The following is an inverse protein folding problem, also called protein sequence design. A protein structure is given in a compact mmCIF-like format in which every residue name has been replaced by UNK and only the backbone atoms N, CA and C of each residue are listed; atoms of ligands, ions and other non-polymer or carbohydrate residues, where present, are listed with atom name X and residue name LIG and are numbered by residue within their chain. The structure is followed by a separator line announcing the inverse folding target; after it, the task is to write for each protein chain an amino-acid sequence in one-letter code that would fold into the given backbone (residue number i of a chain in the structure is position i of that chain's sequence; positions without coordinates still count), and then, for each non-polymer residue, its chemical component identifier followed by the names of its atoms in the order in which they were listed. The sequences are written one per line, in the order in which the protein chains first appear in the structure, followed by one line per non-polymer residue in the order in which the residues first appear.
data_IF_455258521164
#
_entry.id   IF_455258521164
#
_cell.length_a   1.000
_cell.length_b   1.000
_cell.length_c   1.000
_cell.angle_alpha   90.00
_cell.angle_beta   90.00
_cell.angle_gamma   90.00
#
_symmetry.space_group_name_H-M   'P 1'
#
loop_
_entity.id
_entity.type
_entity.pdbx_description
1 polymer ?
#
# COMPACT_ATOMS: atom_id res chain seq x y z
N UNK A 1 6.34 26.28 36.24
CA UNK A 1 6.72 25.41 35.56
C UNK A 1 6.28 25.50 34.26
N UNK A 2 7.07 25.83 33.48
CA UNK A 2 6.77 26.21 31.65
C UNK A 2 7.83 24.76 30.89
N UNK A 3 6.23 24.28 31.02
CA UNK A 3 6.39 23.13 29.50
C UNK A 3 7.60 23.60 28.93
N UNK A 4 8.72 22.51 28.37
CA UNK A 4 10.11 22.86 27.07
C UNK A 4 8.72 22.62 26.36
N UNK A 5 9.86 23.83 25.30
CA UNK A 5 9.32 23.57 24.10
C UNK A 5 9.09 22.50 22.99
N UNK A 6 8.05 22.31 22.95
CA UNK A 6 8.17 20.74 21.46
C UNK A 6 9.06 21.16 20.51
N UNK A 7 10.16 20.30 20.48
CA UNK A 7 11.00 20.72 18.71
C UNK A 7 10.00 19.66 18.00
N UNK A 8 9.78 20.74 17.04
CA UNK A 8 8.86 20.15 15.78
C UNK A 8 9.60 19.35 15.04
N UNK A 9 9.84 17.82 15.11
CA UNK A 9 10.48 16.78 14.72
C UNK A 9 10.02 17.09 13.08
N UNK A 10 10.56 17.51 12.37
CA UNK A 10 10.42 17.39 10.56
C UNK A 10 9.86 16.00 10.07
N UNK A 11 9.03 16.44 9.03
CA UNK A 11 7.92 14.99 8.50
C UNK A 11 9.30 13.85 8.44
N UNK A 12 10.24 14.30 7.30
CA UNK A 12 11.80 13.27 7.76
C UNK A 12 11.88 12.37 8.97
N UNK A 13 12.12 13.11 9.83
CA UNK A 13 12.43 12.47 10.84
C UNK A 13 11.91 11.88 11.59
N UNK A 14 10.33 12.07 11.85
CA UNK A 14 9.17 11.31 12.07
C UNK A 14 9.06 9.87 11.35
N UNK A 15 9.10 10.24 9.94
CA UNK A 15 8.97 9.17 9.25
C UNK A 15 10.05 7.84 9.37
N UNK A 16 11.47 8.73 9.50
CA UNK A 16 12.39 7.69 9.63
C UNK A 16 12.71 7.31 11.23
N UNK A 17 12.12 7.60 12.08
CA UNK A 17 11.93 6.91 13.58
C UNK A 17 10.74 5.84 13.20
N UNK A 18 9.79 6.08 12.27
CA UNK A 18 9.01 5.20 12.30
C UNK A 18 9.50 3.83 11.67
N UNK A 19 10.24 4.32 10.79
CA UNK A 19 11.06 3.06 9.97
C UNK A 19 11.90 2.45 10.80
N UNK A 20 13.01 2.74 11.34
CA UNK A 20 13.39 2.17 12.46
C UNK A 20 12.65 0.90 13.56
N UNK A 21 11.36 1.59 14.24
CA UNK A 21 10.45 1.21 14.88
C UNK A 21 9.53 -0.35 14.15
N UNK A 22 9.40 0.15 12.58
CA UNK A 22 9.22 -1.05 12.05
C UNK A 22 10.12 -1.98 11.79
N UNK A 23 11.57 -2.06 11.35
CA UNK A 23 12.49 -2.34 11.10
C UNK A 23 12.42 -3.50 12.42
N UNK A 24 12.63 -2.76 13.89
CA UNK A 24 13.10 -3.53 15.23
C UNK A 24 11.97 -4.73 15.43
N UNK A 25 10.29 -4.13 14.85
CA UNK A 25 9.13 -5.49 14.85
C UNK A 25 9.52 -6.37 13.90
N UNK A 26 9.65 -5.78 13.12
CA UNK A 26 10.16 -7.30 11.97
C UNK A 26 11.07 -8.04 12.28
N UNK A 27 12.01 -8.02 12.81
CA UNK A 27 13.13 -8.59 13.33
C UNK A 27 12.91 -9.50 14.76
N UNK A 28 11.37 -8.81 15.36
CA UNK A 28 11.37 -9.31 16.73
C UNK A 28 9.76 -10.26 16.51
N UNK A 29 9.41 -9.96 15.21
CA UNK A 29 7.97 -10.99 15.51
C UNK A 29 8.01 -11.87 14.14
N UNK A 30 8.35 -13.21 13.98
CA UNK A 30 8.37 -13.54 13.13
C UNK A 30 6.78 -14.37 12.18
N UNK A 31 5.73 -14.04 13.26
CA UNK A 31 4.37 -14.11 12.83
C UNK A 31 4.29 -13.24 12.05
N UNK A 32 4.05 -11.87 12.50
CA UNK A 32 4.65 -10.81 11.14
C UNK A 32 4.67 -10.89 10.29
N UNK A 33 6.03 -11.91 10.06
CA UNK A 33 6.88 -11.73 8.65
C UNK A 33 6.23 -13.05 7.78
N UNK A 34 5.77 -14.17 8.31
CA UNK A 34 4.86 -14.76 7.70
C UNK A 34 3.43 -14.39 7.05
N UNK A 35 3.17 -13.45 7.75
CA UNK A 35 2.20 -12.36 7.53
C UNK A 35 2.76 -11.63 6.33
N UNK A 36 3.40 -11.00 5.97
CA UNK A 36 3.69 -10.89 5.33
C UNK A 36 4.41 -11.50 3.84
N UNK A 37 5.13 -12.51 4.44
CA UNK A 37 5.31 -13.61 3.12
C UNK A 37 4.35 -13.42 2.47
N UNK A 38 2.90 -14.02 2.91
CA UNK A 38 1.58 -14.41 2.09
C UNK A 38 1.04 -13.50 1.43
N UNK A 39 1.38 -12.20 1.84
CA UNK A 39 0.86 -10.86 1.02
C UNK A 39 2.06 -10.89 -0.10
N UNK A 40 3.62 -11.14 0.12
CA UNK A 40 3.85 -10.39 -1.15
C UNK A 40 4.12 -11.52 -1.65
N UNK A 41 3.76 -12.66 -1.74
CA UNK A 41 3.40 -13.96 -2.62
C UNK A 41 1.96 -14.07 -3.53
N UNK A 42 1.20 -12.90 -3.12
CA UNK A 42 -0.09 -12.45 -3.59
C UNK A 42 0.48 -12.01 -4.71
N UNK A 43 1.24 -10.99 -4.33
CA UNK A 43 2.10 -9.68 -5.84
C UNK A 43 3.00 -10.62 -6.22
N UNK A 44 3.54 -11.58 -5.51
CA UNK A 44 4.76 -11.94 -6.85
C UNK A 44 3.55 -12.47 -8.11
N UNK A 45 2.59 -13.45 -7.75
CA UNK A 45 2.07 -13.85 -8.37
C UNK A 45 0.93 -13.48 -9.74
N UNK A 46 0.71 -11.78 -9.45
CA UNK A 46 0.33 -11.06 -9.89
C UNK A 46 1.47 -10.26 -11.13
N UNK A 47 2.62 -10.84 -10.56
CA UNK A 47 3.51 -9.76 -11.84
C UNK A 47 3.19 -10.73 -13.14
N UNK A 48 3.23 -9.17 -13.89
CA UNK A 48 3.14 -10.13 -15.50
C UNK A 48 4.52 -11.12 -15.50
N UNK A 49 3.43 -11.95 -16.12
CA UNK A 49 4.53 -13.33 -17.01
C UNK A 49 5.84 -12.89 -17.50
N UNK A 50 5.54 -12.23 -18.98
CA UNK A 50 6.65 -11.53 -19.74
C UNK A 50 7.05 -10.36 -19.15
N UNK A 51 7.78 -10.35 -18.64
CA UNK A 51 8.82 -8.85 -18.04
C UNK A 51 9.99 -8.53 -18.90
N UNK A 52 10.11 -7.34 -19.45
CA UNK A 52 10.95 -6.41 -19.75
C UNK A 52 11.66 -5.60 -18.95
N UNK A 53 10.65 -4.36 -18.70
CA UNK A 53 11.01 -4.10 -17.54
C UNK A 53 10.99 -3.92 -15.96
N UNK A 54 11.46 -2.90 -15.37
CA UNK A 54 11.36 -3.09 -13.71
C UNK A 54 10.34 -3.51 -12.93
N UNK A 55 10.82 -4.08 -12.01
CA UNK A 55 9.29 -4.10 -11.14
C UNK A 55 10.05 -2.90 -10.05
N UNK A 56 9.06 -2.37 -9.65
CA UNK A 56 9.49 -1.27 -8.57
C UNK A 56 8.70 -1.16 -7.47
N UNK A 57 8.64 -1.27 -6.43
CA UNK A 57 8.40 -0.91 -5.18
C UNK A 57 8.26 0.89 -4.94
N UNK A 58 6.73 1.43 -4.74
CA UNK A 58 6.81 2.61 -4.24
C UNK A 58 6.05 2.80 -2.93
N UNK A 59 6.82 3.62 -2.30
CA UNK A 59 6.60 3.79 -0.44
C UNK A 59 6.92 2.44 0.13
N UNK A 60 8.12 1.77 -0.19
CA UNK A 60 9.21 0.76 0.32
C UNK A 60 9.15 0.75 1.53
N UNK A 61 9.27 1.61 2.42
CA UNK A 61 9.70 1.99 3.43
C UNK A 61 11.27 1.17 3.90
N UNK A 62 11.18 -0.01 4.63
CA UNK A 62 12.22 -0.82 4.88
C UNK A 62 12.67 -1.53 4.03
N UNK A 63 12.00 -2.17 2.68
CA UNK A 63 12.71 -2.70 1.81
C UNK A 63 12.31 -3.86 1.82
N UNK A 64 11.42 -4.65 2.59
CA UNK A 64 11.29 -5.87 2.84
C UNK A 64 10.81 -6.78 1.68
N UNK A 65 10.27 -5.97 0.57
CA UNK A 65 9.80 -6.77 -0.82
C UNK A 65 10.70 -7.86 -1.14
N UNK A 66 12.16 -7.38 -1.09
CA UNK A 66 13.49 -8.26 -1.97
C UNK A 66 13.55 -9.13 -0.75
N UNK A 67 12.84 -9.58 0.28
CA UNK A 67 12.93 -10.92 0.99
C UNK A 67 12.45 -12.01 -0.17
N UNK A 68 11.08 -11.67 -1.42
CA UNK A 68 10.34 -12.20 -2.13
C UNK A 68 10.73 -11.95 -4.11
N UNK A 69 10.84 -10.73 -4.05
CA UNK A 69 10.87 -10.66 -5.06
C UNK A 69 12.47 -9.54 -5.28
N UNK A 70 13.61 -10.68 -5.42
CA UNK A 70 14.91 -9.96 -5.09
C UNK A 70 15.07 -8.40 -5.87
N UNK A 71 14.51 -8.54 -7.39
CA UNK A 71 14.83 -8.39 -8.32
C UNK A 71 14.59 -6.50 -8.22
N UNK A 72 13.23 -6.42 -7.13
CA UNK A 72 12.57 -5.36 -6.74
C UNK A 72 13.13 -3.83 -6.69
N UNK A 73 12.86 -3.20 -7.34
CA UNK A 73 13.66 -1.92 -7.08
C UNK A 73 13.03 -1.05 -6.64
N UNK A 74 13.61 -0.84 -5.26
CA UNK A 74 12.45 -0.44 -3.89
C UNK A 74 12.89 1.42 -3.78
N UNK A 75 11.35 1.90 -3.79
CA UNK A 75 11.66 3.61 -4.18
C UNK A 75 10.85 3.97 -2.73
N UNK A 76 11.18 5.49 -2.01
CA UNK A 76 10.30 5.93 -1.15
C UNK A 76 10.28 7.20 -0.81
N UNK A 77 9.70 8.22 -0.65
CA UNK A 77 9.64 10.01 -0.62
C UNK A 77 10.51 10.14 -0.05
N UNK A 78 11.08 9.48 0.98
CA UNK A 78 11.79 10.01 2.14
C UNK A 78 12.97 9.30 2.33
N UNK A 79 14.70 9.67 2.15
CA UNK A 79 15.34 9.12 2.01
C UNK A 79 16.05 8.16 3.16
N UNK A 80 15.85 6.72 2.87
CA UNK A 80 16.79 6.32 4.45
C UNK A 80 17.90 4.62 3.61
N UNK A 81 18.14 4.26 4.14
CA UNK A 81 19.88 3.49 4.00
C UNK A 81 19.02 1.89 3.43
N UNK A 82 17.53 1.67 3.12
CA UNK A 82 17.32 0.34 2.97
C UNK A 82 16.91 0.73 1.31
N UNK A 83 16.88 1.97 0.41
CA UNK A 83 16.10 2.17 -0.94
C UNK A 83 17.12 2.09 -1.95
N UNK A 84 16.82 1.41 -2.72
CA UNK A 84 17.18 1.91 -4.05
C UNK A 84 17.30 3.14 -4.68
N UNK A 85 16.40 3.75 -4.38
CA UNK A 85 16.22 5.22 -4.96
C UNK A 85 15.12 6.17 -3.94
N UNK A 86 14.99 7.34 -3.78
CA UNK A 86 14.42 8.22 -3.34
C UNK A 86 13.68 9.09 -4.71
N UNK A 87 11.95 8.41 -4.89
CA UNK A 87 11.86 8.99 -5.61
C UNK A 87 10.11 9.37 -5.75
N UNK A 88 9.45 10.43 -6.10
CA UNK A 88 8.34 10.83 -5.76
C UNK A 88 7.36 9.97 -7.09
N UNK A 89 6.26 9.25 -6.77
CA UNK A 89 5.58 9.03 -7.06
C UNK A 89 4.58 9.70 -8.12
N UNK A 90 4.70 10.84 -8.28
CA UNK A 90 4.02 11.76 -9.47
C UNK A 90 4.46 12.54 -10.25
N UNK A 91 6.55 11.81 -9.96
CA UNK A 91 7.63 12.08 -11.18
C UNK A 91 8.65 11.34 -10.35
N UNK A 92 8.23 9.92 -11.87
CA UNK A 92 9.35 8.85 -11.60
C UNK A 92 10.89 9.35 -12.41
N UNK A 93 11.81 8.38 -12.15
CA UNK A 93 12.46 8.88 -12.78
C UNK A 93 12.97 7.63 -13.97
N UNK A 94 11.92 6.88 -14.53
CA UNK A 94 11.72 6.03 -15.21
C UNK A 94 11.24 6.35 -16.68
N UNK A 95 12.05 5.88 -17.78
CA UNK A 95 11.64 5.75 -19.43
C UNK A 95 10.63 5.83 -19.16
N UNK A 96 9.56 6.31 -20.28
CA UNK A 96 8.17 5.82 -20.72
C UNK A 96 8.08 3.99 -21.12
N UNK A 97 7.82 3.37 -20.78
CA UNK A 97 7.26 2.09 -21.08
C UNK A 97 8.98 0.93 -20.79
N UNK A 98 9.48 1.66 -19.51
CA UNK A 98 10.38 0.47 -19.05
C UNK A 98 10.44 0.34 -17.69
N UNK A 99 9.18 0.02 -16.85
CA UNK A 99 8.36 -0.70 -16.28
C UNK A 99 7.69 -1.70 -16.12
N UNK A 100 7.97 -3.03 -16.07
CA UNK A 100 6.98 -4.38 -16.16
C UNK A 100 5.79 -4.58 -14.94
N UNK A 101 5.87 -3.14 -13.64
CA UNK A 101 5.23 -3.49 -12.61
C UNK A 101 5.69 -2.22 -11.69
N UNK A 102 4.47 -1.71 -10.98
CA UNK A 102 4.47 -0.94 -9.85
C UNK A 102 3.67 -1.86 -8.36
N UNK A 103 4.33 -1.69 -7.69
CA UNK A 103 3.46 -2.30 -6.08
C UNK A 103 3.50 -1.24 -5.13
N UNK A 104 2.60 -0.84 -5.03
CA UNK A 104 1.85 -0.30 -3.78
C UNK A 104 1.60 -0.98 -2.85
N UNK A 105 2.18 -1.41 -1.45
CA UNK A 105 1.25 -1.93 -0.29
C UNK A 105 1.27 -0.76 0.50
N UNK A 106 -0.02 -0.76 1.35
CA UNK A 106 -0.22 0.42 2.21
C UNK A 106 0.50 1.83 1.94
N UNK A 107 -0.15 2.36 0.36
CA UNK A 107 0.29 3.40 -0.19
C UNK A 107 -0.57 4.11 -0.79
N UNK A 108 -1.22 3.69 -1.51
CA UNK A 108 -2.41 4.36 -2.45
C UNK A 108 -3.45 5.43 -1.95
N UNK A 109 -3.70 4.94 -0.50
CA UNK A 109 -4.54 6.07 0.69
C UNK A 109 -3.77 7.07 0.95
N UNK A 110 -2.43 7.09 0.67
CA UNK A 110 -1.66 8.17 0.84
C UNK A 110 -1.33 9.06 -0.06
N UNK A 111 -1.84 8.84 -1.59
CA UNK A 111 -1.75 9.88 -2.29
C UNK A 111 -2.72 10.24 -2.28
N UNK A 112 -2.56 12.01 -2.63
CA UNK A 112 -3.23 13.12 -2.35
C UNK A 112 -4.13 12.99 -3.60
N UNK A 113 -3.41 12.78 -4.91
CA UNK A 113 -3.98 12.87 -5.99
C UNK A 113 -3.86 11.38 -7.09
N UNK A 114 -4.51 10.69 -6.58
CA UNK A 114 -4.26 9.05 -7.55
C UNK A 114 -4.42 8.65 -8.32
N UNK A 115 -5.35 10.05 -9.15
CA UNK A 115 -5.03 9.78 -10.67
C UNK A 115 -3.73 10.27 -11.58
N UNK A 116 -3.07 12.05 -10.78
CA UNK A 116 -2.14 12.17 -11.24
C UNK A 116 -1.10 10.82 -11.19
N UNK A 117 -0.76 9.96 -9.91
CA UNK A 117 -0.14 8.92 -9.56
C UNK A 117 -0.18 7.72 -11.09
N UNK A 118 -1.35 7.44 -11.18
CA UNK A 118 -1.63 6.62 -11.85
C UNK A 118 -1.06 6.96 -13.06
N UNK A 119 -1.58 7.79 -13.45
CA UNK A 119 -0.82 8.35 -14.70
C UNK A 119 0.29 8.31 -15.53
N UNK A 120 1.02 8.62 -14.21
CA UNK A 120 2.69 8.45 -14.34
C UNK A 120 3.41 7.73 -14.07
N UNK A 121 2.72 6.25 -13.47
CA UNK A 121 2.78 5.35 -13.04
C UNK A 121 2.45 4.49 -14.99
N UNK A 122 1.40 4.95 -15.51
CA UNK A 122 1.03 4.55 -16.75
C UNK A 122 1.75 4.82 -17.59
N UNK A 123 2.42 6.24 -17.45
CA UNK A 123 3.68 6.66 -18.68
C UNK A 123 4.75 5.21 -18.87
N UNK A 124 5.27 5.08 -17.61
CA UNK A 124 6.55 4.45 -17.17
C UNK A 124 6.27 3.12 -17.64
N UNK A 125 5.00 2.43 -17.32
CA UNK A 125 4.55 1.03 -17.69
C UNK A 125 5.32 0.22 -18.88
N UNK A 126 4.94 -0.44 -19.47
CA UNK A 126 5.06 -0.91 -20.70
C UNK A 126 3.53 -1.51 -21.03
N UNK A 127 3.50 -1.50 -22.06
CA UNK A 127 2.27 -2.18 -22.77
C UNK A 127 1.92 -3.52 -22.22
N UNK A 128 0.84 -4.01 -21.14
CA UNK A 128 0.47 -4.89 -20.16
C UNK A 128 1.06 -5.04 -19.44
N UNK A 129 2.12 -3.48 -18.61
CA UNK A 129 2.49 -3.69 -17.54
C UNK A 129 1.34 -3.44 -16.60
N UNK A 130 1.90 -3.57 -15.06
CA UNK A 130 0.64 -3.88 -13.86
C UNK A 130 1.02 -2.65 -13.15
N UNK A 131 0.16 -2.39 -12.20
CA UNK A 131 -0.19 -1.96 -10.61
C UNK A 131 -0.83 -2.86 -10.00
N UNK A 132 -0.15 -2.84 -8.96
CA UNK A 132 -0.77 -4.12 -7.62
C UNK A 132 -0.48 -3.27 -6.87
N UNK A 133 -2.06 -3.21 -6.33
CA UNK A 133 -2.24 -2.38 -4.81
C UNK A 133 -2.45 -3.53 -3.79
N UNK A 134 -1.81 -3.12 -2.82
CA UNK A 134 -2.62 -4.03 -1.48
C UNK A 134 -2.77 -3.08 -0.04
N UNK A 135 -4.27 -3.01 -0.16
CA UNK A 135 -4.28 -1.89 1.25
C UNK A 135 -5.44 -2.04 1.70
N UNK A 136 -5.90 -1.22 2.34
CA UNK A 136 -7.28 -1.52 3.73
C UNK A 136 -8.42 -1.51 2.89
N UNK A 137 -9.23 -2.13 3.77
CA UNK A 137 -10.97 -2.19 2.36
C UNK A 137 -11.54 -2.04 4.24
N UNK A 138 -12.79 -1.70 3.49
CA UNK A 138 -13.68 -1.15 3.95
C UNK A 138 -14.97 -1.46 4.12
N UNK A 139 -14.98 -2.65 4.27
CA UNK A 139 -15.74 -3.70 5.07
C UNK A 139 -16.89 -3.56 6.28
N UNK A 140 -17.41 -4.14 6.55
CA UNK A 140 -18.12 -3.37 7.98
C UNK A 140 -17.33 -3.49 9.58
N UNK A 141 -16.43 -4.55 9.41
CA UNK A 141 -15.12 -4.87 10.00
C UNK A 141 -13.72 -3.81 9.95
N UNK A 142 -13.78 -3.76 8.40
CA UNK A 142 -12.53 -2.82 8.36
C UNK A 142 -12.95 -1.38 8.72
N UNK A 143 -14.00 -1.02 8.72
CA UNK A 143 -14.52 0.51 9.17
C UNK A 143 -14.31 0.74 10.33
N UNK A 144 -14.99 -0.74 10.90
CA UNK A 144 -14.79 -0.32 12.69
C UNK A 144 -13.19 -0.65 13.17
N UNK A 145 -12.15 -1.19 12.52
CA UNK A 145 -10.98 -1.31 12.87
C UNK A 145 -10.04 -0.15 12.80
N UNK A 146 -10.16 0.03 11.53
CA UNK A 146 -9.43 1.92 10.94
C UNK A 146 -10.01 2.71 11.34
N UNK A 147 -11.48 2.88 12.04
CA UNK A 147 -11.82 3.90 11.91
C UNK A 147 -11.90 4.21 13.73
N UNK A 148 -11.59 2.86 15.01
CA UNK A 148 -11.72 3.04 15.95
C UNK A 148 -9.76 3.05 16.61
N UNK A 149 -9.36 1.98 16.00
CA UNK A 149 -8.51 1.66 16.43
C UNK A 149 -6.77 1.94 15.64
N UNK A 150 -7.69 2.62 14.45
CA UNK A 150 -5.55 3.31 13.46
C UNK A 150 -6.02 5.14 13.96
N UNK A 151 -4.76 5.25 13.86
CA UNK A 151 -4.30 7.37 13.99
C UNK A 151 -5.07 7.52 12.56
N UNK A 152 -4.88 7.18 11.39
CA UNK A 152 -5.46 7.44 9.79
C UNK A 152 -6.79 7.75 10.00
N UNK A 153 -7.28 8.66 9.13
CA UNK A 153 -8.84 8.76 9.08
C UNK A 153 -9.22 7.97 7.60
N UNK A 154 -10.28 7.28 8.21
CA UNK A 154 -11.43 6.49 6.83
C UNK A 154 -11.75 7.15 6.03
N UNK A 155 -12.13 8.41 5.75
CA UNK A 155 -12.33 9.44 4.70
C UNK A 155 -13.14 9.37 4.29
N UNK A 156 -14.28 8.59 4.27
CA UNK A 156 -15.44 8.00 3.20
C UNK A 156 -15.78 9.13 2.49
N UNK A 157 -16.66 9.84 3.41
CA UNK A 157 -17.36 10.84 2.74
C UNK A 157 -16.13 12.24 2.14
N UNK A 158 -15.39 12.32 2.43
CA UNK A 158 -14.23 12.95 1.67
C UNK A 158 -14.17 13.13 0.42
N UNK A 159 -14.44 14.38 -0.49
CA UNK A 159 -14.20 14.28 -1.62
C UNK A 159 -12.62 14.08 -1.92
N UNK A 160 -12.66 12.74 -2.89
CA UNK A 160 -11.28 12.23 -3.42
C UNK A 160 -10.52 12.98 -4.40
N UNK A 161 -9.44 13.69 -4.29
CA UNK A 161 -8.95 15.13 -5.48
C UNK A 161 -7.87 14.10 -6.26
N UNK A 162 -8.83 13.34 -7.06
CA UNK A 162 -8.25 12.71 -8.03
C UNK A 162 -6.95 13.12 -9.14
N UNK A 163 -7.21 14.29 -9.42
CA UNK A 163 -6.64 15.16 -10.72
C UNK A 163 -5.76 16.31 -9.83
N UNK A 164 -4.25 16.58 -9.82
CA UNK A 164 -3.37 17.37 -9.21
C UNK A 164 -3.98 18.66 -10.07
N UNK A 165 -4.47 19.79 -9.14
CA UNK A 165 -4.67 21.43 -9.80
C UNK A 165 -3.88 21.62 -10.63
N UNK A 166 -4.03 22.60 -11.65
CA UNK A 166 -2.78 23.07 -12.50
C UNK A 166 -2.01 24.28 -11.63
N UNK A 167 -0.72 23.71 -11.66
CA UNK A 167 0.34 24.57 -11.07
C UNK A 167 0.66 23.82 -9.70
N UNK A 168 -0.16 22.34 -9.28
CA UNK A 168 0.59 22.01 -8.08
C UNK A 168 2.14 21.58 -8.32
N UNK A 169 2.71 21.65 -7.37
CA UNK A 169 4.46 21.11 -6.93
C UNK A 169 4.14 19.33 -6.44
N UNK A 170 4.66 18.49 -7.53
CA UNK A 170 4.86 16.99 -6.69
C UNK A 170 5.77 17.19 -5.97
N UNK A 171 6.79 18.49 -5.60
CA UNK A 171 7.61 17.85 -4.38
C UNK A 171 6.77 18.60 -2.98
N UNK A 172 6.05 19.09 -2.91
CA UNK A 172 4.89 19.53 -1.73
C UNK A 172 5.12 18.48 -1.35
N UNK A 173 5.45 18.46 0.19
CA UNK A 173 5.50 16.84 0.80
C UNK A 173 4.57 17.11 2.54
N UNK A 174 2.85 17.16 1.68
CA UNK A 174 1.88 17.40 2.96
C UNK A 174 1.76 15.89 3.27
N UNK A 175 1.83 15.23 4.52
CA UNK A 175 1.20 14.32 4.77
C UNK A 175 -0.45 14.40 4.46
N UNK A 176 -0.68 13.02 3.82
CA UNK A 176 -2.20 12.83 3.52
C UNK A 176 -2.53 11.44 4.04
N UNK A 177 -3.54 11.27 4.32
CA UNK A 177 -4.10 9.89 4.62
C UNK A 177 -5.30 9.53 4.59
N UNK A 178 -6.31 8.74 3.71
CA UNK A 178 -7.60 8.34 3.43
C UNK A 178 -7.20 7.07 3.36
N UNK A 179 -8.13 6.24 4.57
CA UNK A 179 -7.41 4.66 4.38
C UNK A 179 -8.80 4.35 3.38
N UNK A 180 -9.99 4.85 3.37
CA UNK A 180 -11.04 4.61 2.43
C UNK A 180 -10.76 4.41 0.95
N UNK A 181 -9.81 5.16 0.22
CA UNK A 181 -9.82 5.56 -1.19
C UNK A 181 -9.93 4.48 -2.00
N UNK A 182 -9.28 3.49 -1.29
CA UNK A 182 -9.06 2.43 -2.49
C UNK A 182 -9.61 1.79 -2.82
N UNK A 183 -10.92 1.02 -1.34
CA UNK A 183 -12.53 0.80 -1.45
C UNK A 183 -13.56 1.75 -2.34
N UNK A 184 -13.13 3.08 -1.90
CA UNK A 184 -14.55 3.84 -3.06
C UNK A 184 -13.83 3.66 -4.49
N UNK A 185 -12.51 3.83 -4.80
CA UNK A 185 -12.46 3.90 -6.03
C UNK A 185 -12.40 2.50 -6.83
N UNK A 186 -11.96 1.32 -6.33
CA UNK A 186 -12.04 0.30 -6.62
C UNK A 186 -13.23 -0.73 -6.67
N UNK A 187 -13.69 -0.83 -5.42
CA UNK A 187 -15.05 -1.61 -4.96
C UNK A 187 -16.32 -1.11 -5.58
N UNK A 188 -16.36 0.04 -4.80
CA UNK A 188 -17.54 1.35 -4.97
C UNK A 188 -17.85 1.80 -6.26
N UNK A 189 -16.70 1.62 -7.13
CA UNK A 189 -16.49 2.49 -8.46
C UNK A 189 -17.02 3.90 -8.72
N UNK A 190 -16.84 4.83 -7.40
CA UNK A 190 -16.83 6.11 -7.52
C UNK A 190 -15.78 6.53 -8.48
N UNK A 191 -14.91 6.33 -9.22
CA UNK A 191 -13.78 6.73 -9.81
C UNK A 191 -14.08 5.78 -10.86
N UNK A 192 -14.35 4.72 -11.58
CA UNK A 192 -14.68 3.93 -12.69
C UNK A 192 -14.31 4.77 -14.21
N UNK A 193 -14.99 5.80 -14.14
CA UNK A 193 -14.84 6.59 -15.40
C UNK A 193 -13.76 7.05 -15.76
N UNK A 194 -13.18 7.56 -14.37
CA UNK A 194 -11.76 8.04 -14.33
C UNK A 194 -10.13 7.27 -14.67
N UNK A 195 -10.82 5.74 -14.67
CA UNK A 195 -10.05 4.66 -14.81
C UNK A 195 -9.70 4.69 -16.60
N UNK A 196 -9.08 5.50 -17.11
CA UNK A 196 -9.11 5.61 -18.78
C UNK A 196 -7.42 5.25 -18.96
N UNK A 197 -7.57 4.07 -20.30
CA UNK A 197 -6.46 3.62 -20.42
C UNK A 197 -5.83 2.26 -19.06
N UNK A 198 -6.25 1.92 -18.49
CA UNK A 198 -6.36 0.94 -17.53
C UNK A 198 -7.21 -0.19 -17.64
N UNK A 199 -7.41 -1.56 -17.69
CA UNK A 199 -7.75 -2.19 -17.75
C UNK A 199 -7.84 -3.21 -15.72
N UNK A 200 -8.73 -3.15 -15.16
CA UNK A 200 -9.28 -4.01 -13.88
C UNK A 200 -8.61 -5.25 -14.21
N UNK A 201 -7.67 -5.80 -13.71
CA UNK A 201 -7.74 -7.16 -13.93
C UNK A 201 -7.98 -8.21 -12.96
N UNK A 202 -8.24 -7.51 -11.54
CA UNK A 202 -8.23 -7.95 -10.65
C UNK A 202 -9.03 -7.34 -9.13
N UNK A 203 -10.07 -7.29 -8.34
CA UNK A 203 -10.26 -6.67 -7.17
C UNK A 203 -10.78 -7.83 -6.11
N UNK A 204 -9.59 -8.34 -5.14
CA UNK A 204 -10.47 -8.71 -4.44
C UNK A 204 -9.76 -8.77 -3.02
N UNK A 205 -11.18 -8.64 -2.36
CA UNK A 205 -11.64 -8.28 -1.10
C UNK A 205 -11.17 -9.29 -0.14
N UNK A 206 -10.64 -8.69 1.33
CA UNK A 206 -10.24 -10.31 2.01
C UNK A 206 -9.95 -9.97 3.65
N UNK A 207 -10.68 -10.40 4.32
CA UNK A 207 -10.16 -10.76 6.01
C UNK A 207 -8.76 -10.86 6.30
N UNK A 208 -7.94 -10.19 6.95
CA UNK A 208 -6.88 -10.22 7.58
C UNK A 208 -6.87 -10.33 8.78
N UNK A 209 -7.67 -11.09 9.46
CA UNK A 209 -7.32 -11.62 10.73
C UNK A 209 -5.89 -11.84 11.06
N UNK A 210 -5.43 -12.80 10.10
CA UNK A 210 -3.87 -13.41 10.90
C UNK A 210 -3.13 -11.73 10.73
N UNK A 211 -3.04 -10.85 9.94
CA UNK A 211 -2.54 -9.39 10.50
C UNK A 211 -2.69 -8.65 11.48
N UNK A 212 -4.07 -8.70 11.56
CA UNK A 212 -4.53 -7.79 12.68
C UNK A 212 -4.32 -8.55 13.70
N UNK A 213 -4.23 -9.90 14.42
CA UNK A 213 -3.75 -10.87 15.40
C UNK A 213 -2.37 -10.60 15.59
N UNK A 214 -1.58 -10.33 14.53
CA UNK A 214 -0.20 -10.56 14.71
C UNK A 214 0.31 -9.18 15.71
N UNK A 215 -0.68 -8.00 15.39
CA UNK A 215 -0.55 -7.09 16.19
C UNK A 215 0.24 -5.94 14.85
N UNK A 216 0.56 -6.50 14.22
CA UNK A 216 1.29 -5.74 12.81
C UNK A 216 2.59 -5.14 13.58
N UNK A 217 3.19 -3.98 12.97
CA UNK A 217 4.76 -3.38 13.58
C UNK A 217 4.18 -2.70 15.38
N UNK A 218 3.02 -2.24 15.29
CA UNK A 218 3.05 -1.85 16.47
C UNK A 218 2.04 -2.24 18.11
N UNK A 219 1.50 -3.08 17.37
CA UNK A 219 0.67 -3.90 18.31
C UNK A 219 0.86 -5.05 18.84
N UNK A 220 0.33 -5.42 19.87
CA UNK A 220 0.65 -7.01 20.58
C UNK A 220 0.28 -8.21 19.59
N UNK A 221 1.03 -9.08 19.52
CA UNK A 221 0.75 -10.48 19.59
C UNK A 221 0.13 -11.11 19.93
N UNK A 222 -1.41 -11.62 19.30
CA UNK A 222 -2.84 -12.11 19.88
C UNK A 222 -2.85 -13.52 19.77
N UNK A 223 -1.86 -14.11 19.12
CA UNK A 223 -1.66 -15.46 19.01
C UNK A 223 -0.71 -16.30 18.78
N UNK A 224 -0.13 -18.06 19.41
CA UNK A 224 0.73 -18.14 18.79
C UNK A 224 1.07 -18.60 17.20
N UNK A 225 3.11 -18.49 16.83
CA UNK A 225 2.79 -18.64 15.15
C UNK A 225 2.05 -20.22 15.15
N UNK A 226 2.55 -20.91 15.47
CA UNK A 226 1.75 -22.78 15.27
C UNK A 226 0.10 -22.28 15.14
N UNK A 227 -0.77 -20.95 15.66
CA UNK A 227 -2.00 -21.41 15.26
C UNK A 227 -2.08 -20.70 13.95
N UNK A 228 -1.26 -20.17 13.25
CA UNK A 228 -1.31 -19.19 11.41
C UNK A 228 -2.26 -19.83 10.57
N UNK A 229 -2.24 -21.63 10.78
CA UNK A 229 -2.68 -22.14 9.50
C UNK A 229 -4.14 -22.22 9.80
N UNK A 230 -4.87 -22.48 11.02
CA UNK A 230 -6.33 -22.29 11.70
C UNK A 230 -6.67 -20.78 11.31
N UNK A 231 -6.30 -19.57 11.64
CA UNK A 231 -6.21 -18.39 11.41
C UNK A 231 -6.63 -18.31 9.87
N UNK A 232 -5.83 -18.75 8.79
CA UNK A 232 -5.75 -18.69 7.82
C UNK A 232 -7.10 -19.50 7.50
N UNK A 233 -7.84 -20.98 7.81
CA UNK A 233 -8.53 -21.39 7.56
C UNK A 233 -9.79 -20.75 8.12
N UNK A 234 -9.88 -19.69 9.13
CA UNK A 234 -10.94 -19.34 9.48
C UNK A 234 -11.28 -17.54 8.32
N UNK A 235 -10.17 -17.49 8.02
CA UNK A 235 -10.15 -16.24 6.98
C UNK A 235 -10.82 -16.89 5.78
N UNK A 236 -10.67 -17.60 5.40
CA UNK A 236 -11.03 -18.30 3.95
C UNK A 236 -12.74 -19.00 4.65
N UNK A 237 -13.58 -18.85 5.62
CA UNK A 237 -14.39 -19.30 5.50
C UNK A 237 -15.24 -17.84 5.47
N UNK A 238 -14.62 -16.99 6.07
CA UNK A 238 -15.10 -15.26 6.18
C UNK A 238 -14.92 -14.69 5.34
N UNK A 239 -13.90 -15.14 4.12
CA UNK A 239 -13.68 -14.40 2.96
C UNK A 239 -15.09 -14.92 1.93
N UNK A 240 -15.88 -15.67 2.50
CA UNK A 240 -17.53 -15.75 1.64
C UNK A 240 -18.24 -14.29 1.58
N UNK A 241 -17.90 -13.87 2.96
CA UNK A 241 -19.06 -12.33 3.43
C UNK A 241 -18.06 -11.00 3.12
N UNK A 242 -17.19 -10.82 2.24
CA UNK A 242 -16.28 -9.70 2.32
C UNK A 242 -17.15 -8.76 2.39
N UNK A 243 -18.02 -8.25 2.05
CA UNK A 243 -18.74 -6.89 2.41
C UNK A 243 -18.75 -6.75 3.71
N UNK A 244 -18.78 -7.96 4.93
CA UNK A 244 -18.61 -7.65 6.13
C UNK A 244 -17.06 -7.78 6.61
N UNK A 245 -16.78 -8.91 6.57
CA UNK A 245 -15.30 -9.38 7.30
C UNK A 245 -13.79 -9.07 6.47
N UNK A 246 -13.79 -8.38 5.25
CA UNK A 246 -12.69 -7.95 4.41
C UNK A 246 -12.20 -6.77 5.35
N UNK A 247 -10.49 -6.59 5.48
CA UNK A 247 -10.11 -5.55 5.87
C UNK A 247 -9.16 -5.07 4.81
N UNK A 248 -8.16 -6.32 3.86
CA UNK A 248 -7.80 -6.05 3.29
C UNK A 248 -7.95 -6.03 1.89
N UNK A 249 -7.57 -4.76 0.90
CA UNK A 249 -8.38 -5.01 -0.87
C UNK A 249 -7.11 -5.02 -1.60
N UNK A 250 -6.72 -6.24 -2.28
CA UNK A 250 -5.97 -6.65 -3.30
C UNK A 250 -6.20 -6.24 -4.75
N UNK A 251 -5.75 -4.85 -5.42
CA UNK A 251 -6.35 -4.14 -6.52
C UNK A 251 -5.01 -4.77 -7.81
N UNK A 252 -5.42 -5.13 -9.08
CA UNK A 252 -4.53 -5.62 -9.69
C UNK A 252 -4.93 -4.54 -11.29
N UNK A 253 -4.51 -3.30 -11.19
CA UNK A 253 -4.66 -2.77 -12.83
C UNK A 253 -3.62 -3.44 -14.14
N UNK A 254 -4.13 -3.07 -14.92
CA UNK A 254 -2.98 -3.53 -16.45
C UNK A 254 -2.67 -2.20 -17.50
N UNK A 255 -2.01 -2.13 -17.48
CA UNK A 255 -1.90 -0.74 -18.96
C UNK A 255 -2.77 -1.59 -19.98
N UNK A 256 -3.53 -0.88 -20.90
CA UNK A 256 -4.43 -1.63 -21.74
C UNK A 256 -3.85 -1.08 -23.24
N UNK A 257 -3.53 0.31 -22.86
CA UNK A 257 -2.87 1.27 -24.61
C UNK A 257 -1.64 1.30 -24.48
#
# INVERSE_FOLDING_TARGET
MSRPASTTSTPLDQHNVEIHENRESWKAKPLLREVYAHFYRMIRDRLPRERKGAVIEIGSGMGNIKEWIPECVTTDLFPNPWLDRVESVYRLSCADGSASAFVLFDVFHHLRHPGAALGEMRRALEKGGRVILLEPDMGALGRLIFGKFHHEPIALDDKIEWDAPVGWNPEEHGYYAAQGNASRAFVDGELREKLTGWRIVEVKRMPAFSYIGSGGFRGPQLYPRFALPLVRGIENVFALLPGVFSTRLLVVLERHD
#
